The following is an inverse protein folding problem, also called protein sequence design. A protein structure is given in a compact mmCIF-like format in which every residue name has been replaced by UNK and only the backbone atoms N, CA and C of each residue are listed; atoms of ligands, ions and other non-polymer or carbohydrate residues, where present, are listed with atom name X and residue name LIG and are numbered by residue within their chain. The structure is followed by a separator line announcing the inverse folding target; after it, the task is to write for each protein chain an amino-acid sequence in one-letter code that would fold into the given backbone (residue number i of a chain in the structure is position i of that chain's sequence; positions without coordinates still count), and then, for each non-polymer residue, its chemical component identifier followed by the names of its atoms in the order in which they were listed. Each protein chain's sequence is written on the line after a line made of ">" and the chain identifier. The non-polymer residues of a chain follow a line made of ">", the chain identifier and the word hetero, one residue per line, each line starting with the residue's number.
data_IF_434640031438
#
_entry.id   IF_434640031438
#
_cell.length_a   1.000
_cell.length_b   1.000
_cell.length_c   1.000
_cell.angle_alpha   90.00
_cell.angle_beta   90.00
_cell.angle_gamma   90.00
#
_symmetry.space_group_name_H-M   'P 1'
#
loop_
_entity.id
_entity.type
_entity.pdbx_description
1 polymer ?
#
# COMPACT_ATOMS: atom_id res chain seq x y z
N UNK A 1 -3.75 -8.86 13.89
CA UNK A 1 -2.65 -7.81 13.31
C UNK A 1 -2.06 -7.50 14.42
N UNK A 2 -0.68 -7.72 13.87
CA UNK A 2 0.52 -6.72 14.48
C UNK A 2 1.00 -5.57 14.56
N UNK A 3 -0.05 -4.89 15.74
CA UNK A 3 0.11 -3.19 14.99
C UNK A 3 1.69 -2.38 14.27
N UNK A 4 2.41 -3.38 15.69
CA UNK A 4 4.08 -2.89 15.21
C UNK A 4 4.66 -2.59 13.48
N UNK A 5 3.77 -3.88 13.09
CA UNK A 5 4.30 -4.00 11.45
C UNK A 5 3.31 -3.56 10.59
N UNK A 6 1.98 -2.70 11.04
CA UNK A 6 1.20 -2.04 10.04
C UNK A 6 1.78 -0.35 10.21
N UNK A 7 1.86 -0.08 11.69
CA UNK A 7 2.78 0.97 11.85
C UNK A 7 3.73 1.27 10.89
N UNK A 8 4.83 0.03 10.96
CA UNK A 8 6.63 0.58 10.56
C UNK A 8 5.74 0.75 8.76
N UNK A 9 5.30 -0.58 8.37
CA UNK A 9 5.09 -0.29 6.81
C UNK A 9 4.07 1.05 6.24
N UNK A 10 3.19 1.48 7.15
CA UNK A 10 2.95 3.27 7.25
C UNK A 10 3.47 4.27 7.20
N UNK A 11 4.45 4.18 7.65
CA UNK A 11 5.78 5.01 8.54
C UNK A 11 6.68 5.29 7.19
N UNK A 12 7.56 3.93 6.51
CA UNK A 12 8.01 3.98 5.00
C UNK A 12 7.20 4.51 4.15
N UNK A 13 6.06 4.31 3.98
CA UNK A 13 5.07 4.53 2.73
C UNK A 13 4.99 6.19 3.10
N UNK A 14 4.74 6.38 4.39
CA UNK A 14 4.30 8.16 4.76
C UNK A 14 6.22 9.21 4.26
N UNK A 15 7.29 8.43 4.85
CA UNK A 15 8.42 8.71 4.74
C UNK A 15 8.52 9.31 2.93
N UNK A 16 8.20 8.14 2.10
CA UNK A 16 8.50 8.10 0.61
C UNK A 16 7.51 9.16 0.25
N UNK A 17 6.80 9.35 0.59
CA UNK A 17 5.43 10.28 0.09
C UNK A 17 5.86 11.82 0.26
N UNK A 18 6.64 11.98 1.21
CA UNK A 18 6.64 12.82 2.15
C UNK A 18 8.16 13.50 0.95
N UNK A 19 9.30 12.91 0.19
CA UNK A 19 10.02 13.00 -0.13
C UNK A 19 9.95 14.47 -1.06
N UNK A 20 10.63 15.24 -0.80
CA UNK A 20 10.73 16.42 -1.89
C UNK A 20 12.29 16.32 -2.30
N UNK A 21 12.68 16.72 -3.49
CA UNK A 21 14.10 16.81 -3.94
C UNK A 21 15.11 18.21 -3.34
N UNK A 22 14.17 19.05 -2.81
CA UNK A 22 14.91 20.10 -2.52
C UNK A 22 15.05 20.11 -0.91
N UNK A 23 16.21 19.77 -0.49
CA UNK A 23 17.09 20.05 1.16
C UNK A 23 16.32 20.66 1.96
N UNK A 24 16.25 19.41 2.67
CA UNK A 24 15.11 19.85 4.36
C UNK A 24 16.74 20.74 4.53
N UNK A 25 16.45 22.23 5.03
CA UNK A 25 17.06 22.91 5.80
C UNK A 25 16.79 22.21 7.32
N UNK A 26 17.79 22.21 7.88
CA UNK A 26 17.98 21.75 9.48
C UNK A 26 16.90 22.21 9.93
N UNK A 27 16.57 23.28 10.19
CA UNK A 27 15.50 23.99 10.63
C UNK A 27 14.19 23.79 10.52
N UNK A 28 13.85 22.96 9.31
CA UNK A 28 12.42 22.40 9.14
C UNK A 28 12.36 21.02 10.25
N UNK A 29 13.36 20.37 10.51
CA UNK A 29 13.65 18.81 10.98
C UNK A 29 12.23 18.60 11.73
N UNK A 30 11.72 19.35 13.08
CA UNK A 30 10.94 19.35 13.70
C UNK A 30 9.98 19.21 13.57
N UNK A 31 9.64 20.36 12.24
CA UNK A 31 7.96 20.58 11.62
C UNK A 31 7.88 18.98 10.74
N UNK A 32 8.88 18.85 9.99
CA UNK A 32 8.80 17.55 8.85
C UNK A 32 8.52 16.17 9.66
N UNK A 33 9.24 16.03 10.94
CA UNK A 33 8.85 14.89 12.13
C UNK A 33 7.44 14.73 12.42
N UNK A 34 6.82 15.97 12.45
CA UNK A 34 5.40 16.19 13.11
C UNK A 34 4.78 15.63 12.03
N UNK A 35 4.53 16.29 10.96
CA UNK A 35 3.81 15.87 9.74
C UNK A 35 4.00 14.69 9.34
N UNK A 36 5.41 13.62 8.97
CA UNK A 36 5.35 12.47 9.02
C UNK A 36 4.83 11.49 10.31
N UNK A 37 4.46 12.29 11.16
CA UNK A 37 4.08 11.06 12.57
C UNK A 37 2.52 11.61 12.23
N UNK A 38 1.86 12.17 11.88
CA UNK A 38 0.27 12.67 11.42
C UNK A 38 -0.08 12.13 10.47
N UNK A 39 0.74 12.26 9.32
CA UNK A 39 0.43 10.88 8.18
C UNK A 39 0.56 9.77 8.14
N UNK A 40 1.28 8.95 9.24
CA UNK A 40 1.86 7.68 9.76
C UNK A 40 0.51 7.52 10.32
N UNK A 41 0.36 8.06 11.16
CA UNK A 41 -1.01 7.67 12.04
C UNK A 41 -2.59 7.70 11.48
N UNK A 42 -2.37 8.49 10.38
CA UNK A 42 -3.29 8.72 9.77
C UNK A 42 -3.73 7.42 8.67
N UNK A 43 -2.36 7.25 7.80
CA UNK A 43 -2.47 5.67 6.99
C UNK A 43 -3.06 4.87 8.12
N UNK A 44 -2.29 4.39 9.25
CA UNK A 44 -2.49 3.61 10.30
C UNK A 44 -3.66 3.33 10.28
N UNK A 45 -4.91 4.61 10.72
CA UNK A 45 -6.41 4.57 11.04
C UNK A 45 -6.77 4.08 9.95
N UNK A 46 -6.45 4.61 8.63
CA UNK A 46 -7.22 3.83 6.99
C UNK A 46 -7.12 2.21 6.93
N UNK A 47 -5.40 2.14 7.40
CA UNK A 47 -5.75 0.46 7.23
C UNK A 47 -6.43 0.03 8.27
N UNK A 48 -6.23 -0.25 9.10
CA UNK A 48 -7.49 -0.77 10.34
C UNK A 48 -8.82 -0.24 9.66
N UNK A 49 -9.34 0.73 9.16
CA UNK A 49 -10.50 0.48 8.76
C UNK A 49 -10.87 0.30 7.42
N UNK A 50 -9.67 -0.09 6.60
CA UNK A 50 -9.72 -0.96 5.44
C UNK A 50 -9.62 -2.56 5.90
N UNK A 51 -9.21 -2.76 7.01
CA UNK A 51 -8.87 -4.53 7.33
C UNK A 51 -10.16 -5.31 7.27
N UNK A 52 -11.37 -4.78 7.63
CA UNK A 52 -12.70 -5.81 7.43
C UNK A 52 -13.29 -6.45 6.02
N UNK A 53 -12.24 -5.76 5.17
CA UNK A 53 -12.55 -6.11 3.51
C UNK A 53 -11.94 -7.58 3.77
N UNK A 54 -10.66 -7.76 4.46
CA UNK A 54 -10.25 -9.11 4.38
C UNK A 54 -10.11 -9.33 6.08
N UNK A 55 -10.69 -9.62 6.68
CA UNK A 55 -10.57 -9.99 7.92
C UNK A 55 -10.88 -11.57 8.25
N UNK A 56 -11.80 -11.61 7.02
CA UNK A 56 -12.22 -13.63 7.62
C UNK A 56 -11.69 -14.80 6.57
N UNK A 57 -10.38 -13.86 5.80
CA UNK A 57 -9.41 -14.70 4.89
C UNK A 57 -8.31 -15.27 5.54
N UNK A 58 -7.86 -16.28 5.18
CA UNK A 58 -6.35 -16.89 5.78
C UNK A 58 -5.41 -15.73 5.38
N UNK A 59 -4.04 -15.65 5.85
CA UNK A 59 -3.24 -14.25 5.88
C UNK A 59 -3.39 -13.35 5.51
N UNK A 60 -4.67 -12.46 6.04
CA UNK A 60 -5.14 -11.46 5.66
C UNK A 60 -4.64 -10.33 6.63
N UNK A 61 -3.90 -10.63 7.00
CA UNK A 61 -2.55 -9.51 7.90
C UNK A 61 -1.61 -8.98 7.09
N UNK A 62 -0.53 -10.79 6.54
CA UNK A 62 0.34 -10.41 5.52
C UNK A 62 -0.39 -10.22 3.85
N UNK A 63 -1.81 -10.00 3.77
CA UNK A 63 -2.14 -9.32 2.66
C UNK A 63 -2.12 -7.87 2.80
N UNK A 64 -2.73 -7.45 4.31
CA UNK A 64 -2.62 -5.61 4.27
C UNK A 64 -1.38 -5.08 4.14
N UNK A 65 -0.35 -5.58 4.76
CA UNK A 65 1.27 -5.45 4.56
C UNK A 65 1.78 -5.33 3.27
N UNK A 66 1.43 -6.28 2.54
CA UNK A 66 1.40 -6.70 1.51
C UNK A 66 0.96 -5.38 0.30
N UNK A 67 0.07 -5.25 0.36
CA UNK A 67 -0.64 -4.10 -0.12
C UNK A 67 -0.41 -2.76 0.54
N UNK A 68 0.29 -2.54 1.41
CA UNK A 68 0.60 -1.14 1.66
C UNK A 68 2.27 -0.81 1.15
N UNK A 69 3.05 -2.17 1.28
CA UNK A 69 4.37 -2.49 0.45
C UNK A 69 4.08 -1.82 -1.25
N UNK A 70 3.09 -2.57 -2.14
CA UNK A 70 2.56 -2.58 -3.66
C UNK A 70 2.21 -1.12 -3.48
N UNK A 71 1.83 -0.68 -2.76
CA UNK A 71 1.38 1.27 -3.01
C UNK A 71 2.48 1.76 -2.78
N UNK A 72 3.51 1.61 -1.98
CA UNK A 72 4.77 1.98 -1.85
C UNK A 72 5.20 2.44 -3.18
N UNK A 73 5.46 0.98 -3.56
CA UNK A 73 6.04 0.75 -5.12
C UNK A 73 5.54 1.31 -6.25
N UNK A 74 4.48 2.05 -6.02
CA UNK A 74 3.36 2.80 -7.02
C UNK A 74 3.63 4.13 -7.11
N UNK A 75 3.53 4.33 -5.69
CA UNK A 75 3.77 5.74 -5.44
C UNK A 75 4.74 6.99 -6.05
N UNK A 76 3.99 8.00 -6.55
CA UNK A 76 4.96 8.89 -7.28
C UNK A 76 4.63 10.18 -6.38
N UNK A 77 6.01 10.64 -5.13
CA UNK A 77 5.75 11.20 -4.57
C UNK A 77 6.12 12.57 -5.06
N UNK A 78 5.60 14.04 -4.85
CA UNK A 78 5.14 14.04 -3.35
C UNK A 78 3.63 13.82 -3.44
N UNK A 79 3.04 13.00 -2.39
CA UNK A 79 1.65 13.28 -1.77
C UNK A 79 1.26 13.43 -1.00
N UNK A 80 1.83 14.25 0.36
CA UNK A 80 1.77 14.94 1.14
C UNK A 80 -0.06 14.75 1.57
N UNK A 81 -0.44 14.96 2.72
CA UNK A 81 -1.96 15.03 3.34
C UNK A 81 -2.72 13.82 1.92
N UNK A 82 -2.80 13.40 1.10
CA UNK A 82 -3.11 12.74 0.13
C UNK A 82 -3.85 11.43 0.80
N UNK A 83 -4.72 11.41 1.96
CA UNK A 83 -5.54 10.64 2.27
C UNK A 83 -6.35 9.64 1.78
N UNK A 84 -7.21 10.84 0.67
CA UNK A 84 -8.19 10.12 -0.15
C UNK A 84 -7.71 9.10 -1.23
N UNK A 85 -6.36 9.19 -1.57
CA UNK A 85 -5.44 8.11 -2.36
C UNK A 85 -5.28 7.26 -1.77
N UNK A 86 -4.48 7.34 -0.62
CA UNK A 86 -4.01 6.04 0.73
C UNK A 86 -5.57 4.78 0.41
N UNK A 87 -6.72 5.83 0.79
CA UNK A 87 -7.68 4.97 1.16
C UNK A 87 -8.24 4.09 -0.04
N UNK A 88 -8.44 4.78 -1.18
CA UNK A 88 -9.21 4.94 -2.36
C UNK A 88 -7.87 3.53 -2.89
N UNK A 89 -7.19 3.40 -2.98
CA UNK A 89 -6.18 2.57 -3.31
C UNK A 89 -5.59 1.27 -2.47
N UNK A 90 -5.55 1.45 -1.46
CA UNK A 90 -5.45 0.36 0.01
C UNK A 90 -6.45 -0.53 -0.26
N UNK A 91 -8.21 -0.20 -0.44
CA UNK A 91 -9.43 -0.97 -0.47
C UNK A 91 -9.65 -1.06 -1.78
N UNK A 92 -9.12 -0.76 -3.10
CA UNK A 92 -8.72 -1.32 -4.29
C UNK A 92 -8.30 -2.65 -4.37
N UNK A 93 -6.48 -2.61 -3.60
CA UNK A 93 -5.97 -3.55 -3.50
C UNK A 93 -6.59 -4.59 -2.95
N UNK A 94 -7.31 -4.29 -1.75
CA UNK A 94 -7.74 -5.34 -0.76
C UNK A 94 -9.29 -6.21 -1.61
N UNK A 95 -9.98 -5.28 -1.56
CA UNK A 95 -11.27 -5.89 -3.21
C UNK A 95 -10.60 -7.29 -4.60
N UNK A 96 -9.49 -6.65 -4.81
CA UNK A 96 -8.57 -7.66 -5.68
C UNK A 96 -8.37 -9.12 -4.53
N UNK A 97 -8.19 -8.87 -3.73
CA UNK A 97 -7.29 -9.76 -2.85
C UNK A 97 -8.80 -10.77 -2.11
N UNK A 98 -9.68 -10.01 -1.96
CA UNK A 98 -10.72 -10.71 -1.53
C UNK A 98 -12.17 -10.18 -1.94
N UNK A 99 -12.72 -10.64 -3.49
CA UNK A 99 -13.90 -9.52 -3.53
C UNK A 99 -15.00 -9.96 -3.23
N UNK A 100 -15.58 -8.39 -3.23
CA UNK A 100 -17.19 -8.45 -2.65
C UNK A 100 -18.53 -7.90 -3.62
N UNK A 101 -17.44 -7.59 -4.68
CA UNK A 101 -18.45 -6.98 -6.11
C UNK A 101 -17.88 -8.10 -7.16
N UNK A 102 -19.56 -7.94 -7.71
CA UNK A 102 -19.73 -8.75 -9.22
C UNK A 102 -19.65 -7.73 -9.94
N UNK A 103 -18.29 -8.37 -11.34
CA UNK A 103 -18.35 -6.64 -12.14
C UNK A 103 -19.56 -7.77 -13.43
N UNK A 104 -19.84 -8.83 -13.40
CA UNK A 104 -20.72 -9.10 -14.77
C UNK A 104 -20.03 -9.69 -15.74
N UNK A 105 -20.55 -10.50 -16.87
CA UNK A 105 -19.71 -10.83 -17.98
C UNK A 105 -18.80 -9.81 -18.53
N UNK A 106 -19.56 -9.06 -18.67
CA UNK A 106 -18.74 -7.42 -19.55
C UNK A 106 -17.12 -7.33 -19.00
N UNK A 107 -17.15 -7.68 -17.40
CA UNK A 107 -15.86 -7.23 -16.90
C UNK A 107 -15.01 -8.51 -17.02
N UNK A 108 -15.41 -9.32 -17.25
CA UNK A 108 -14.81 -11.01 -17.88
C UNK A 108 -13.26 -10.80 -18.22
N UNK A 109 -13.34 -9.95 -19.87
CA UNK A 109 -11.83 -9.51 -20.16
C UNK A 109 -11.44 -8.75 -19.67
N UNK A 110 -11.32 -8.05 -18.23
CA UNK A 110 -10.61 -7.27 -17.68
C UNK A 110 -10.17 -7.85 -16.29
N UNK A 111 -10.72 -8.93 -16.02
CA UNK A 111 -10.55 -9.61 -14.70
C UNK A 111 -9.33 -11.08 -15.45
N UNK A 112 -9.36 -11.31 -16.76
CA UNK A 112 -8.36 -11.89 -17.23
C UNK A 112 -7.39 -11.59 -17.46
N UNK A 113 -7.23 -10.02 -17.44
CA UNK A 113 -5.89 -9.74 -18.39
C UNK A 113 -5.88 -9.21 -16.62
N UNK A 114 -5.78 -8.60 -15.48
CA UNK A 114 -5.52 -8.48 -14.75
C UNK A 114 -4.96 -9.70 -13.82
N UNK A 115 -5.49 -10.37 -14.15
CA UNK A 115 -4.86 -12.04 -13.73
C UNK A 115 -3.60 -12.68 -14.42
N UNK A 116 -3.33 -12.11 -15.58
CA UNK A 116 -2.31 -12.43 -16.44
C UNK A 116 -1.44 -11.20 -15.90
N UNK A 117 -1.59 -10.10 -15.78
CA UNK A 117 -0.63 -9.44 -15.44
C UNK A 117 0.22 -9.79 -13.58
N UNK A 118 -0.70 -10.26 -12.89
CA UNK A 118 -0.53 -10.10 -11.39
C UNK A 118 0.90 -11.77 -11.64
N UNK A 119 0.17 -12.97 -12.37
CA UNK A 119 1.02 -13.90 -12.98
C UNK A 119 2.55 -13.70 -13.08
N UNK A 120 2.28 -12.30 -14.04
CA UNK A 120 4.05 -11.79 -14.39
C UNK A 120 4.73 -10.74 -13.80
N UNK A 121 3.81 -10.56 -12.55
CA UNK A 121 4.75 -9.46 -11.64
C UNK A 121 5.13 -10.88 -10.06
N UNK A 122 4.42 -11.85 -9.89
CA UNK A 122 4.85 -13.26 -9.39
C UNK A 122 5.96 -13.87 -9.92
N UNK A 123 5.89 -13.81 -11.36
CA UNK A 123 7.58 -14.63 -12.09
C UNK A 123 8.05 -13.29 -11.76
N UNK A 124 8.18 -12.14 -11.86
CA UNK A 124 9.78 -11.49 -11.82
C UNK A 124 10.17 -11.42 -10.37
N UNK A 125 8.85 -11.53 -9.24
CA UNK A 125 9.45 -11.38 -7.83
C UNK A 125 10.05 -12.76 -7.51
N UNK A 126 9.68 -14.04 -8.41
CA UNK A 126 10.62 -15.61 -7.73
C UNK A 126 11.85 -15.16 -8.91
N UNK A 127 12.51 -14.52 -9.91
CA UNK A 127 13.52 -14.37 -10.56
C UNK A 127 14.53 -13.79 -9.68
N UNK A 128 13.75 -12.18 -9.05
CA UNK A 128 14.84 -11.74 -8.72
C UNK A 128 15.75 -12.46 -6.93
N UNK A 129 15.34 -13.43 -6.89
CA UNK A 129 15.91 -14.51 -5.90
C UNK A 129 17.32 -15.06 -6.42
N UNK A 130 16.97 -15.81 -7.68
CA UNK A 130 18.22 -16.35 -8.30
C UNK A 130 19.56 -15.73 -8.34
N UNK A 131 19.98 -14.34 -8.44
CA UNK A 131 21.05 -13.57 -8.86
C UNK A 131 22.03 -13.76 -7.54
N UNK A 132 21.18 -14.01 -6.25
CA UNK A 132 22.39 -14.05 -5.46
C UNK A 132 22.45 -15.59 -4.53
N UNK A 133 22.41 -16.50 -5.18
CA UNK A 133 22.88 -17.77 -4.93
C UNK A 133 24.31 -18.30 -5.21
#
# INVERSE_FOLDING_TARGET
>A
MEEAKVFEACFSLADDLMWESEQARIERLPEQMAELSEMTNEFVRIAKQCYYQIEDIPDSEAILLGAIRYLNAQAIPPLRGNYSWFSNSLSALLELCNPNSAVGKDGLPFLLALQCGVNKCIEWAREDREEFE
#
